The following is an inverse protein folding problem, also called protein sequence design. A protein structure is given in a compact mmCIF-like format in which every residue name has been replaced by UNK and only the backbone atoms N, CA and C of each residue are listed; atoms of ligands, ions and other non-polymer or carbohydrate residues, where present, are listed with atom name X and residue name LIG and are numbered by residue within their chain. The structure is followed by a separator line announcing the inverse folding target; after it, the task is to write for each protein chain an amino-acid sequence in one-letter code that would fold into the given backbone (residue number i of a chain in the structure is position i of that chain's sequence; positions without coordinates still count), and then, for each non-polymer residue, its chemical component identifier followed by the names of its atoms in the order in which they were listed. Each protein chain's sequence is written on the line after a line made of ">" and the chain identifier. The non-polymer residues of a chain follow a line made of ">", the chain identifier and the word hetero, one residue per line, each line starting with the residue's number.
data_IF_395304544856
#
_entry.id   IF_395304544856
#
_cell.length_a   1.000
_cell.length_b   1.000
_cell.length_c   1.000
_cell.angle_alpha   90.00
_cell.angle_beta   90.00
_cell.angle_gamma   90.00
#
_symmetry.space_group_name_H-M   'P 1'
#
loop_
_entity.id
_entity.type
_entity.pdbx_description
1 polymer ?
#
# COMPACT_ATOMS: atom_id res chain seq x y z
N UNK A 1 30.46 4.40 -10.84
CA UNK A 1 29.15 4.76 -10.60
C UNK A 1 28.73 4.69 -9.23
N UNK A 2 28.13 5.75 -9.24
CA UNK A 2 27.51 6.17 -7.63
C UNK A 2 26.54 5.34 -7.45
N UNK A 3 26.94 4.59 -6.42
CA UNK A 3 26.02 3.92 -5.26
C UNK A 3 25.06 5.11 -5.10
N UNK A 4 23.95 5.01 -5.65
CA UNK A 4 22.60 5.88 -5.39
C UNK A 4 21.68 4.35 -4.22
N UNK A 5 21.44 5.19 -3.44
CA UNK A 5 20.65 4.97 -2.73
C UNK A 5 19.51 3.97 -3.56
N UNK A 6 19.25 2.76 -3.63
CA UNK A 6 17.62 1.94 -4.22
C UNK A 6 16.99 1.50 -3.05
N UNK A 7 16.14 1.18 -3.33
CA UNK A 7 14.60 0.59 -2.52
C UNK A 7 14.14 -0.14 -3.32
N UNK A 8 13.32 -0.95 -2.35
CA UNK A 8 13.04 -1.86 -2.91
C UNK A 8 11.27 -2.58 -2.39
N UNK A 9 10.17 -2.53 -3.50
CA UNK A 9 8.96 -3.17 -2.94
C UNK A 9 8.68 -4.60 -3.47
N UNK A 10 8.44 -5.18 -2.54
CA UNK A 10 7.94 -6.29 -2.81
C UNK A 10 6.22 -6.61 -2.61
N UNK A 11 5.32 -6.74 -3.63
CA UNK A 11 3.98 -6.87 -3.42
C UNK A 11 3.93 -8.50 -3.52
N UNK A 12 3.25 -9.20 -2.53
CA UNK A 12 2.63 -10.73 -2.25
C UNK A 12 1.28 -10.47 -2.45
N UNK A 13 0.83 -10.41 -3.97
CA UNK A 13 0.08 -10.51 -4.11
C UNK A 13 -1.02 -12.04 -4.56
N UNK A 14 -2.02 -12.12 -4.67
CA UNK A 14 -3.11 -13.95 -4.48
C UNK A 14 -2.35 -14.34 -5.97
N UNK A 15 -2.00 -13.50 -7.12
CA UNK A 15 -2.04 -14.35 -8.32
C UNK A 15 -0.65 -14.11 -8.74
N UNK A 16 0.07 -13.36 -8.41
CA UNK A 16 1.56 -13.06 -8.35
C UNK A 16 2.19 -12.31 -7.41
N UNK A 17 3.41 -12.35 -7.40
CA UNK A 17 4.18 -11.59 -6.65
C UNK A 17 5.28 -10.96 -7.67
N UNK A 18 5.43 -9.51 -6.97
CA UNK A 18 6.26 -8.65 -7.69
C UNK A 18 6.79 -8.09 -6.52
N UNK A 19 8.72 -8.25 -7.33
CA UNK A 19 9.58 -7.73 -6.43
C UNK A 19 10.07 -6.41 -7.70
N UNK A 20 10.43 -5.25 -7.33
CA UNK A 20 10.53 -4.12 -7.82
C UNK A 20 11.31 -3.33 -7.10
N UNK A 21 12.40 -2.75 -8.23
CA UNK A 21 13.65 -2.20 -7.51
C UNK A 21 13.93 -1.17 -8.27
N UNK A 22 13.50 -0.16 -7.32
CA UNK A 22 14.02 1.71 -7.81
C UNK A 22 14.76 2.35 -7.01
N UNK A 23 15.33 3.79 -7.84
CA UNK A 23 15.53 4.93 -7.20
C UNK A 23 15.43 5.84 -7.53
N UNK A 24 15.41 7.19 -6.67
CA UNK A 24 15.07 8.76 -7.58
C UNK A 24 16.01 8.86 -7.89
N UNK A 25 15.62 9.57 -9.03
CA UNK A 25 17.04 10.83 -10.35
C UNK A 25 16.56 11.99 -8.94
N UNK A 26 17.67 12.90 -10.07
CA UNK A 26 17.92 13.93 -9.81
C UNK A 26 16.53 14.90 -9.68
N UNK A 27 15.58 14.69 -10.67
CA UNK A 27 13.91 15.49 -10.67
C UNK A 27 12.88 15.12 -9.46
N UNK A 28 13.46 14.07 -8.69
CA UNK A 28 12.46 12.95 -7.54
C UNK A 28 11.56 12.48 -8.72
N UNK A 29 12.24 12.20 -9.55
CA UNK A 29 10.88 10.66 -10.15
C UNK A 29 11.96 9.59 -9.85
N UNK A 30 11.14 8.48 -10.02
CA UNK A 30 11.70 6.80 -9.37
C UNK A 30 12.43 6.27 -10.89
N UNK A 31 13.31 6.00 -11.15
CA UNK A 31 13.91 5.06 -12.15
C UNK A 31 13.77 3.70 -12.14
N UNK A 32 13.15 2.92 -12.60
CA UNK A 32 12.70 1.42 -12.26
C UNK A 32 13.91 0.68 -12.70
N UNK A 33 14.88 0.17 -11.90
CA UNK A 33 15.86 -0.38 -12.21
C UNK A 33 16.18 -1.94 -12.39
N UNK A 34 15.18 -2.79 -12.15
CA UNK A 34 15.02 -4.21 -12.04
C UNK A 34 13.52 -4.43 -11.57
N UNK A 35 12.51 -5.41 -12.10
CA UNK A 35 11.39 -5.74 -11.91
C UNK A 35 11.74 -7.82 -12.29
N UNK A 36 11.05 -8.43 -11.11
CA UNK A 36 10.70 -9.88 -11.03
C UNK A 36 9.39 -10.42 -10.63
N UNK A 37 9.01 -10.91 -11.27
CA UNK A 37 7.80 -11.60 -11.46
C UNK A 37 7.43 -13.34 -10.93
N UNK A 38 6.90 -13.59 -10.11
CA UNK A 38 6.58 -14.92 -10.13
C UNK A 38 4.77 -15.34 -9.84
N UNK A 39 4.44 -16.58 -10.51
CA UNK A 39 3.05 -17.14 -10.09
C UNK A 39 3.30 -17.17 -8.47
N UNK A 40 1.95 -16.42 -7.61
CA UNK A 40 1.83 -16.70 -6.42
C UNK A 40 0.94 -18.16 -6.50
N UNK A 41 1.69 -19.43 -5.71
CA UNK A 41 0.97 -20.62 -5.45
C UNK A 41 0.96 -20.82 -3.68
N UNK A 42 1.43 -19.73 -3.01
CA UNK A 42 0.98 -19.87 -1.43
C UNK A 42 0.12 -19.02 -0.69
N UNK A 43 -0.80 -17.98 -1.69
CA UNK A 43 -1.73 -16.88 -1.25
C UNK A 43 -2.72 -16.81 -2.13
N UNK A 44 -3.49 -16.55 -0.97
CA UNK A 44 -5.43 -16.54 -1.26
C UNK A 44 -6.22 -15.58 -0.57
N UNK A 45 -6.38 -14.49 -1.17
CA UNK A 45 -7.05 -13.17 -0.88
C UNK A 45 -6.66 -12.50 0.42
N UNK A 46 -5.27 -12.28 -0.40
CA UNK A 46 -4.20 -11.63 0.31
C UNK A 46 -3.60 -12.40 1.57
N UNK A 47 -4.17 -13.38 2.28
CA UNK A 47 -3.30 -14.01 3.24
C UNK A 47 -2.75 -15.27 2.68
N UNK A 48 -1.43 -15.72 3.58
CA UNK A 48 -0.39 -16.39 2.84
C UNK A 48 -1.15 -17.65 3.86
N UNK A 49 -1.40 -18.63 2.98
CA UNK A 49 -1.99 -19.98 3.25
C UNK A 49 -0.91 -21.58 2.96
N UNK A 50 -0.06 -21.05 2.22
CA UNK A 50 1.45 -22.00 2.58
C UNK A 50 2.80 -20.82 2.38
N UNK A 51 3.26 -21.35 3.75
CA UNK A 51 4.34 -20.65 3.48
C UNK A 51 5.26 -20.90 2.39
N UNK A 52 5.82 -22.35 2.34
CA UNK A 52 6.89 -22.80 1.82
C UNK A 52 6.55 -22.55 -0.18
N UNK A 53 5.14 -22.43 -0.34
CA UNK A 53 5.05 -22.05 -2.14
C UNK A 53 5.29 -20.80 -1.97
N UNK A 54 4.58 -20.25 -1.28
CA UNK A 54 5.33 -18.33 -0.86
C UNK A 54 6.17 -17.96 -0.98
N UNK A 55 7.41 -18.52 0.07
CA UNK A 55 8.86 -18.63 -0.05
C UNK A 55 9.65 -18.64 -1.59
N UNK A 56 9.46 -20.05 -2.08
CA UNK A 56 9.50 -19.93 -3.38
C UNK A 56 8.90 -19.46 -4.92
N UNK A 57 7.97 -18.67 -4.78
CA UNK A 57 7.18 -17.66 -5.18
C UNK A 57 8.21 -16.17 -5.03
N UNK A 58 8.12 -16.01 -3.77
CA UNK A 58 9.19 -14.78 -3.49
C UNK A 58 11.09 -14.75 -4.30
N UNK A 59 11.73 -15.91 -3.88
CA UNK A 59 12.65 -16.10 -4.29
C UNK A 59 12.74 -16.19 -5.69
N UNK A 60 11.87 -17.08 -6.43
CA UNK A 60 11.90 -16.41 -8.02
C UNK A 60 11.67 -14.70 -8.58
N UNK A 61 10.43 -14.25 -7.95
CA UNK A 61 10.71 -12.75 -8.25
C UNK A 61 11.81 -12.29 -7.94
N UNK A 62 12.47 -12.51 -6.61
CA UNK A 62 13.67 -11.62 -6.48
C UNK A 62 14.84 -12.07 -6.85
N UNK A 63 14.90 -13.30 -7.71
CA UNK A 63 16.10 -13.79 -8.42
C UNK A 63 15.97 -12.89 -10.01
N UNK A 64 14.91 -13.00 -10.22
CA UNK A 64 14.90 -12.35 -11.58
C UNK A 64 14.56 -10.71 -11.75
N UNK A 65 14.85 -10.27 -10.63
CA UNK A 65 14.90 -8.61 -10.15
C UNK A 65 16.10 -8.07 -9.97
N UNK A 66 16.86 -9.12 -9.02
CA UNK A 66 18.33 -9.05 -9.25
C UNK A 66 19.28 -9.49 -10.73
N UNK A 67 18.57 -10.07 -11.56
CA UNK A 67 19.56 -10.23 -12.72
C UNK A 67 18.76 -9.26 -12.88
N UNK A 68 17.61 -8.45 -13.42
CA UNK A 68 17.39 -7.57 -14.28
C UNK A 68 18.14 -6.19 -14.19
N UNK A 69 18.67 -6.09 -12.82
CA UNK A 69 19.04 -4.86 -12.17
C UNK A 69 20.72 -5.14 -11.92
N UNK A 70 21.56 -6.05 -11.78
CA UNK A 70 22.36 -6.48 -11.59
C UNK A 70 23.05 -6.06 -9.99
N UNK A 71 21.84 -5.73 -8.94
CA UNK A 71 21.86 -5.09 -7.79
C UNK A 71 21.46 -6.66 -6.89
N UNK A 72 21.92 -6.69 -5.66
CA UNK A 72 21.41 -7.69 -4.63
C UNK A 72 20.23 -7.04 -3.52
N UNK A 73 19.18 -7.54 -3.75
CA UNK A 73 18.25 -7.16 -2.93
C UNK A 73 18.24 -7.65 -1.25
N UNK A 74 18.47 -6.99 -0.56
CA UNK A 74 18.93 -7.18 1.61
C UNK A 74 17.33 -6.60 2.19
N UNK A 75 16.96 -5.58 2.34
CA UNK A 75 15.93 -5.01 2.87
C UNK A 75 14.44 -4.71 2.14
N UNK A 76 13.29 -4.86 2.23
CA UNK A 76 12.03 -4.87 1.11
C UNK A 76 11.55 -4.24 2.50
N UNK A 77 10.25 -3.65 1.51
CA UNK A 77 9.36 -3.09 1.55
C UNK A 77 7.94 -4.07 1.39
N UNK A 78 7.03 -4.24 2.11
CA UNK A 78 6.17 -5.54 2.03
C UNK A 78 5.34 -4.84 1.75
N UNK A 79 4.13 -5.11 0.82
CA UNK A 79 2.85 -4.26 0.43
C UNK A 79 1.59 -5.83 1.77
N UNK A 80 0.95 -5.31 2.05
CA UNK A 80 0.00 -6.00 3.29
C UNK A 80 -1.52 -5.79 2.51
N UNK A 81 -2.47 -6.59 1.99
CA UNK A 81 -4.26 -6.27 2.11
C UNK A 81 -4.70 -7.61 2.40
N UNK A 82 -6.18 -7.54 2.30
CA UNK A 82 -6.55 -8.56 2.25
C UNK A 82 -7.84 -8.85 3.70
N UNK A 83 -8.69 -9.10 3.64
CA UNK A 83 -9.93 -9.82 4.82
C UNK A 83 -9.45 -9.94 6.22
N UNK A 84 -8.21 -9.78 6.48
CA UNK A 84 -7.89 -9.58 7.73
C UNK A 84 -7.38 -8.78 8.19
N UNK A 85 -7.33 -7.20 7.11
CA UNK A 85 -7.40 -5.93 7.28
C UNK A 85 -8.71 -5.35 7.84
N UNK A 86 -8.72 -4.72 8.97
CA UNK A 86 -9.69 -3.78 9.22
C UNK A 86 -9.44 -2.32 9.82
N UNK A 87 -10.25 -1.40 9.84
CA UNK A 87 -10.14 -0.06 9.98
C UNK A 87 -11.00 0.45 11.20
N UNK A 88 -10.14 1.35 11.79
CA UNK A 88 -11.20 2.30 12.88
C UNK A 88 -11.16 2.84 13.33
N UNK A 89 -11.59 3.94 14.04
CA UNK A 89 -11.95 5.75 14.27
C UNK A 89 -11.53 5.92 15.39
N UNK A 90 -10.72 6.57 15.85
CA UNK A 90 -10.02 6.78 17.29
C UNK A 90 -10.05 8.23 17.19
N UNK A 91 -9.81 8.70 18.61
CA UNK A 91 -9.76 10.05 18.80
C UNK A 91 -8.67 10.16 20.09
N UNK A 92 -7.79 10.72 20.37
CA UNK A 92 -6.85 10.86 21.19
C UNK A 92 -6.13 11.93 22.21
N UNK A 93 -5.99 12.46 23.03
CA UNK A 93 -5.08 13.68 23.54
C UNK A 93 -3.89 13.41 24.15
N UNK A 94 -3.37 14.18 24.42
CA UNK A 94 -2.15 14.48 24.93
C UNK A 94 -2.17 15.73 25.70
N UNK A 95 -1.30 15.68 26.81
CA UNK A 95 -1.68 17.13 27.81
C UNK A 95 -0.01 17.47 27.87
N UNK A 96 0.00 18.62 27.14
CA UNK A 96 1.81 19.24 26.97
C UNK A 96 1.94 20.20 28.06
N UNK A 97 3.32 20.00 28.74
CA UNK A 97 4.24 19.99 29.79
C UNK A 97 4.39 21.61 29.82
N UNK A 98 4.34 22.64 28.86
CA UNK A 98 4.52 23.71 28.21
C UNK A 98 3.80 24.35 27.32
N UNK A 99 2.38 25.13 28.11
CA UNK A 99 1.25 25.90 26.79
C UNK A 99 2.27 26.94 26.42
N UNK A 100 3.31 27.59 26.58
CA UNK A 100 3.88 28.32 26.18
C UNK A 100 4.94 28.27 25.15
N UNK A 101 5.05 27.16 24.84
CA UNK A 101 6.13 26.67 23.55
C UNK A 101 5.01 26.11 22.41
N UNK A 102 5.39 26.96 21.73
CA UNK A 102 4.84 26.09 20.16
C UNK A 102 4.79 24.58 20.32
N UNK A 103 4.19 24.25 19.52
CA UNK A 103 3.55 22.26 19.14
C UNK A 103 4.72 21.99 18.02
N UNK A 104 6.01 20.87 18.23
CA UNK A 104 6.34 20.68 17.73
C UNK A 104 6.29 19.01 17.38
N UNK A 105 7.21 18.58 16.16
CA UNK A 105 6.85 17.22 15.92
C UNK A 105 6.66 16.22 17.23
N UNK A 106 7.87 16.45 17.75
CA UNK A 106 7.87 15.11 19.11
C UNK A 106 6.28 15.20 19.39
N UNK A 107 5.68 16.59 19.97
CA UNK A 107 4.10 16.59 19.98
C UNK A 107 3.27 15.58 19.38
N UNK A 108 2.81 15.66 17.99
CA UNK A 108 2.63 15.01 17.30
C UNK A 108 2.69 13.23 17.27
N UNK A 109 4.42 13.18 17.23
CA UNK A 109 4.57 12.02 17.25
C UNK A 109 4.53 11.28 18.87
N UNK A 110 4.28 12.03 19.95
CA UNK A 110 4.17 11.59 21.16
C UNK A 110 2.50 11.01 21.40
N UNK A 111 1.31 11.96 20.69
CA UNK A 111 0.46 11.56 20.77
C UNK A 111 0.03 10.62 19.54
N UNK A 112 0.56 10.41 18.43
CA UNK A 112 0.22 9.02 17.65
C UNK A 112 0.97 7.75 18.20
N UNK A 113 2.17 7.53 19.30
CA UNK A 113 2.99 6.76 19.89
C UNK A 113 1.58 6.32 20.86
N UNK A 114 0.72 7.05 21.47
CA UNK A 114 -0.54 7.01 22.41
C UNK A 114 -1.29 5.81 21.79
N UNK A 115 -1.75 5.92 20.41
CA UNK A 115 -2.43 5.06 19.82
C UNK A 115 -2.08 4.17 19.62
N UNK A 116 -0.73 4.31 18.91
CA UNK A 116 -0.05 2.77 18.96
C UNK A 116 -0.23 1.89 20.05
N UNK A 117 -0.58 2.00 21.39
CA UNK A 117 -0.71 1.65 22.67
C UNK A 117 -2.07 1.45 23.42
N UNK A 118 -2.95 1.05 21.99
CA UNK A 118 -4.30 0.99 22.73
C UNK A 118 -4.60 -0.54 23.20
N UNK A 119 -5.21 -1.31 23.51
CA UNK A 119 -5.58 -2.39 23.98
C UNK A 119 -6.57 -2.80 22.35
N UNK A 120 -5.67 -3.64 21.64
CA UNK A 120 -6.58 -3.93 20.64
C UNK A 120 -7.47 -5.67 20.48
N UNK A 121 -8.17 -6.19 20.04
CA UNK A 121 -9.04 -7.44 20.52
C UNK A 121 -8.08 -8.42 19.76
N UNK A 122 -8.18 -9.80 20.55
CA UNK A 122 -6.96 -10.89 21.09
C UNK A 122 -6.49 -11.30 19.43
N UNK A 123 -5.53 -11.20 18.76
CA UNK A 123 -5.08 -11.70 17.61
C UNK A 123 -4.78 -10.32 16.61
N UNK A 124 -5.24 -9.16 17.43
CA UNK A 124 -5.20 -8.07 16.08
C UNK A 124 -4.07 -7.21 16.44
N UNK A 125 -3.11 -6.69 15.57
CA UNK A 125 -2.02 -5.45 15.92
C UNK A 125 -2.38 -4.35 14.53
N UNK A 126 -2.14 -3.31 15.20
CA UNK A 126 -1.91 -2.01 14.71
C UNK A 126 -0.68 -1.97 13.66
N UNK A 127 -1.26 -1.83 12.81
CA UNK A 127 -0.33 -1.49 11.26
C UNK A 127 0.05 0.02 11.10
N UNK A 128 -0.77 0.47 10.79
CA UNK A 128 -0.48 2.39 10.65
C UNK A 128 -1.79 2.98 11.37
N UNK A 129 -1.34 3.95 12.37
CA UNK A 129 -2.07 5.41 12.76
C UNK A 129 -1.60 6.73 11.88
N UNK A 130 -2.99 6.26 11.34
CA UNK A 130 -2.91 7.92 10.36
C UNK A 130 -3.94 8.76 10.99
N UNK A 131 -3.31 10.24 11.35
CA UNK A 131 -3.93 11.53 11.85
C UNK A 131 -4.67 11.84 10.49
N UNK A 132 -5.83 12.34 10.80
CA UNK A 132 -7.14 12.78 10.38
C UNK A 132 -6.97 14.59 10.64
N UNK A 133 -8.13 14.88 11.60
CA UNK A 133 -8.04 16.56 11.97
C UNK A 133 -7.42 16.22 13.57
N UNK A 134 -6.68 17.42 13.59
CA UNK A 134 -6.15 18.00 15.20
C UNK A 134 -7.32 18.75 15.74
N UNK A 135 -7.45 18.89 16.53
CA UNK A 135 -7.27 19.91 17.96
C UNK A 135 -6.37 20.75 19.08
N UNK A 136 -6.65 21.92 19.04
CA UNK A 136 -5.98 22.83 19.93
C UNK A 136 -6.70 23.16 21.25
N UNK A 137 -6.61 23.23 22.64
CA UNK A 137 -7.24 23.85 23.45
C UNK A 137 -8.73 24.18 23.27
N UNK A 138 -9.34 23.34 22.76
CA UNK A 138 -10.82 23.16 22.50
C UNK A 138 -10.77 23.89 20.76
N UNK A 139 -10.19 24.02 20.19
CA UNK A 139 -10.27 24.53 18.81
C UNK A 139 -10.19 23.30 17.45
N UNK A 140 -11.38 22.78 16.99
CA UNK A 140 -11.06 21.58 16.36
C UNK A 140 -10.78 22.34 14.24
N UNK A 141 -10.85 21.44 13.58
CA UNK A 141 -10.90 21.47 12.46
C UNK A 141 -9.31 21.74 11.48
N UNK A 142 -8.09 21.72 12.80
CA UNK A 142 -6.79 22.00 12.67
C UNK A 142 -5.91 20.62 11.59
N UNK A 143 -5.46 20.79 10.17
CA UNK A 143 -4.96 20.26 9.83
C UNK A 143 -3.14 20.28 10.54
N UNK A 144 -2.91 21.17 10.43
CA UNK A 144 -1.23 21.31 10.77
C UNK A 144 -0.98 21.77 12.39
N UNK A 145 -0.61 21.27 13.40
CA UNK A 145 -0.87 21.80 14.65
C UNK A 145 0.79 22.36 15.01
N UNK A 146 2.02 21.77 14.12
CA UNK A 146 2.98 22.39 14.32
C UNK A 146 3.25 23.38 14.56
N UNK A 147 3.67 24.08 15.49
CA UNK A 147 3.76 25.99 15.11
C UNK A 147 2.78 26.31 16.47
N UNK A 148 2.17 26.18 16.28
CA UNK A 148 1.00 26.31 17.43
C UNK A 148 0.90 26.82 18.68
N UNK A 149 0.33 27.43 19.67
CA UNK A 149 0.61 27.56 21.16
C UNK A 149 -0.79 26.42 21.42
N UNK A 150 -0.76 25.71 22.66
CA UNK A 150 -1.74 25.21 23.21
C UNK A 150 -1.07 23.96 24.50
N UNK A 151 -2.11 24.23 25.34
CA UNK A 151 -1.79 22.95 26.25
C UNK A 151 -2.18 21.44 26.37
N UNK A 152 -3.04 21.43 25.02
CA UNK A 152 -3.89 19.78 24.93
C UNK A 152 -3.82 20.13 23.38
N UNK A 153 -3.31 19.08 23.01
CA UNK A 153 -3.32 18.42 21.64
C UNK A 153 -4.04 17.60 21.39
N UNK A 154 -5.21 17.39 20.62
CA UNK A 154 -6.10 16.07 20.47
C UNK A 154 -6.13 15.96 18.94
N UNK A 155 -6.17 14.43 18.51
CA UNK A 155 -6.42 14.63 17.31
C UNK A 155 -7.87 13.00 16.77
N UNK A 156 -8.21 13.06 15.49
CA UNK A 156 -8.46 11.83 15.15
C UNK A 156 -7.50 11.14 14.15
N UNK A 157 -7.58 9.97 14.29
CA UNK A 157 -7.02 9.17 14.01
C UNK A 157 -7.59 8.12 13.13
N UNK A 158 -7.67 7.61 11.84
CA UNK A 158 -7.96 6.72 11.26
C UNK A 158 -6.81 5.25 11.68
N UNK A 159 -6.97 4.42 12.02
CA UNK A 159 -5.91 3.23 12.69
C UNK A 159 -6.71 1.89 11.81
N UNK A 160 -5.58 1.42 10.96
CA UNK A 160 -5.21 0.44 10.34
C UNK A 160 -5.10 -1.12 11.47
N UNK A 161 -5.79 -1.84 11.56
CA UNK A 161 -5.56 -2.91 12.55
C UNK A 161 -5.30 -4.05 11.52
N UNK A 162 -4.70 -5.23 11.82
CA UNK A 162 -4.42 -6.31 10.96
C UNK A 162 -4.53 -7.52 11.92
N UNK A 163 -4.47 -8.66 11.44
CA UNK A 163 -4.54 -10.14 12.01
C UNK A 163 -2.93 -10.45 12.64
N UNK A 164 -2.55 -10.57 13.68
CA UNK A 164 -1.29 -11.16 14.35
C UNK A 164 -0.69 -12.18 13.07
N UNK A 165 -1.01 -13.21 12.96
CA UNK A 165 -1.45 -14.34 12.45
C UNK A 165 -0.78 -13.91 11.18
N UNK A 166 -1.25 -12.99 10.21
CA UNK A 166 -0.89 -12.63 8.51
C UNK A 166 0.12 -12.38 9.01
N UNK A 167 0.28 -10.77 9.69
CA UNK A 167 1.83 -10.61 9.40
C UNK A 167 2.58 -11.15 9.65
N UNK A 168 2.38 -12.36 10.57
CA UNK A 168 3.57 -12.60 11.04
C UNK A 168 4.23 -13.89 9.73
N UNK A 169 3.06 -14.20 9.25
CA UNK A 169 3.67 -15.17 8.10
C UNK A 169 3.66 -14.45 7.00
N UNK A 170 3.73 -13.34 6.75
CA UNK A 170 4.86 -12.07 5.60
C UNK A 170 5.88 -12.44 6.14
N UNK A 171 6.25 -11.70 7.72
CA UNK A 171 7.35 -11.45 7.79
C UNK A 171 8.22 -13.07 7.76
N UNK A 172 7.68 -14.13 8.30
CA UNK A 172 8.41 -15.49 8.27
C UNK A 172 8.64 -15.69 6.52
N UNK A 173 8.16 -15.48 5.66
CA UNK A 173 8.18 -15.52 4.25
C UNK A 173 9.41 -14.97 4.32
N UNK A 174 9.44 -13.56 4.06
CA UNK A 174 10.44 -12.70 3.70
C UNK A 174 11.97 -13.47 4.32
N UNK A 175 11.93 -13.36 5.69
CA UNK A 175 12.98 -13.64 6.72
C UNK A 175 13.64 -15.00 6.07
N UNK A 176 12.60 -16.30 5.68
CA UNK A 176 13.05 -17.51 5.16
C UNK A 176 13.54 -17.25 3.91
N UNK A 177 13.02 -16.10 3.26
CA UNK A 177 13.51 -15.95 1.71
C UNK A 177 15.15 -15.30 1.44
N UNK A 178 15.70 -15.13 3.28
CA UNK A 178 17.15 -14.70 2.33
C UNK A 178 16.81 -13.03 2.94
N UNK A 179 15.24 -12.71 3.01
CA UNK A 179 15.33 -11.49 3.26
C UNK A 179 15.07 -10.17 4.51
N UNK A 180 15.73 -8.94 4.60
CA UNK A 180 14.56 -8.50 5.49
C UNK A 180 13.92 -7.82 5.80
N UNK A 181 12.76 -7.61 6.66
CA UNK A 181 11.63 -6.51 6.49
C UNK A 181 11.71 -5.67 6.98
N UNK A 182 11.92 -4.44 6.12
CA UNK A 182 12.46 -3.06 6.40
C UNK A 182 10.97 -2.47 7.06
N UNK A 183 9.61 -3.00 6.36
CA UNK A 183 8.44 -2.73 7.04
C UNK A 183 7.30 -3.12 5.81
N UNK A 184 6.12 -3.17 6.59
CA UNK A 184 5.05 -3.17 6.00
C UNK A 184 3.97 -2.12 5.74
N UNK A 185 3.64 -2.17 4.61
CA UNK A 185 3.11 -0.96 3.83
C UNK A 185 1.43 -1.63 3.58
N UNK A 186 0.29 -1.02 3.83
CA UNK A 186 -1.07 -1.39 3.13
C UNK A 186 -1.19 -0.75 1.95
N UNK A 187 -1.14 -1.82 1.17
CA UNK A 187 -1.47 -1.87 -0.42
C UNK A 187 -2.23 -0.97 -1.07
N UNK A 188 -3.58 -0.56 -0.16
CA UNK A 188 -4.46 0.85 -0.78
C UNK A 188 -3.81 1.83 -0.71
N UNK A 189 -2.59 2.40 0.23
CA UNK A 189 -1.72 3.63 0.54
C UNK A 189 -0.90 3.77 -0.51
N UNK A 190 -0.25 2.17 -0.80
CA UNK A 190 0.84 2.30 -1.93
C UNK A 190 0.62 2.81 -3.33
N UNK A 191 -0.76 2.08 -3.85
CA UNK A 191 -1.70 2.13 -4.91
C UNK A 191 -1.94 3.88 -5.04
N UNK A 192 -2.51 4.30 -3.97
CA UNK A 192 -3.11 5.99 -3.95
C UNK A 192 -1.80 6.69 -4.09
N UNK A 193 -0.55 6.13 -3.59
CA UNK A 193 0.92 6.97 -3.76
C UNK A 193 1.23 7.14 -5.18
N UNK A 194 0.96 6.09 -5.77
CA UNK A 194 1.21 5.75 -6.98
C UNK A 194 0.40 6.77 -8.43
N UNK A 195 -0.79 6.42 -8.06
CA UNK A 195 -1.91 6.65 -9.07
C UNK A 195 -2.70 8.02 -9.26
N UNK A 196 -2.74 8.62 -7.74
CA UNK A 196 -3.54 9.66 -7.39
C UNK A 196 -2.72 10.95 -6.98
N UNK A 197 -3.09 11.94 -7.96
CA UNK A 197 -2.66 13.08 -7.25
C UNK A 197 -3.38 13.84 -6.25
N UNK A 198 -2.15 15.01 -5.67
CA UNK A 198 -2.90 15.68 -4.45
C UNK A 198 -4.36 16.40 -4.27
N UNK A 199 -4.23 16.52 -5.96
CA UNK A 199 -5.70 17.85 -6.41
C UNK A 199 -6.83 16.45 -6.13
N UNK A 200 -6.72 15.25 -6.84
CA UNK A 200 -7.12 14.36 -6.32
C UNK A 200 -7.97 14.22 -4.80
N UNK A 201 -7.18 13.60 -4.03
CA UNK A 201 -6.78 13.62 -2.81
C UNK A 201 -7.94 14.75 -1.84
N UNK A 202 -7.41 16.13 -2.24
CA UNK A 202 -8.33 17.15 -2.06
C UNK A 202 -9.38 17.44 -1.96
N UNK A 203 -9.67 17.27 -3.30
CA UNK A 203 -10.89 17.37 -3.78
C UNK A 203 -12.32 16.15 -3.55
N UNK A 204 -11.57 14.98 -3.19
CA UNK A 204 -12.00 13.91 -2.25
C UNK A 204 -12.52 12.91 -3.80
N UNK A 205 -11.80 11.51 -3.93
CA UNK A 205 -11.45 10.44 -4.60
C UNK A 205 -11.93 8.74 -3.62
N UNK A 206 -11.90 7.92 -4.38
CA UNK A 206 -12.14 6.82 -3.83
C UNK A 206 -11.55 6.09 -4.83
N UNK A 207 -10.32 5.33 -4.41
CA UNK A 207 -8.91 4.24 -5.03
C UNK A 207 -10.03 3.48 -4.96
N UNK A 208 -10.32 2.64 -6.15
CA UNK A 208 -10.37 0.91 -6.15
C UNK A 208 -9.19 0.35 -7.11
N UNK A 209 -8.54 -0.18 -5.86
CA UNK A 209 -7.52 -1.54 -6.41
C UNK A 209 -8.45 -2.69 -6.92
N UNK A 210 -8.15 -3.33 -8.14
CA UNK A 210 -9.12 -4.50 -8.45
C UNK A 210 -7.86 -5.67 -8.81
N UNK A 211 -7.47 -6.62 -7.70
CA UNK A 211 -6.34 -7.36 -7.57
C UNK A 211 -6.80 -8.94 -8.08
N UNK A 212 -5.98 -9.72 -7.66
CA UNK A 212 -6.33 -10.85 -8.32
C UNK A 212 -7.64 -11.52 -7.28
N UNK A 213 -7.23 -11.45 -5.87
CA UNK A 213 -7.84 -12.46 -4.74
C UNK A 213 -8.81 -10.79 -4.22
N UNK A 214 -8.92 -9.78 -4.59
CA UNK A 214 -9.40 -8.59 -3.28
C UNK A 214 -9.49 -7.81 -4.20
N UNK A 215 -10.34 -6.83 -4.28
CA UNK A 215 -10.77 -5.53 -4.36
C UNK A 215 -10.68 -4.64 -3.29
N UNK A 216 -9.83 -3.40 -3.47
CA UNK A 216 -9.35 -2.60 -1.97
C UNK A 216 -9.65 -1.58 -2.78
N UNK A 217 -10.69 -0.69 -1.27
CA UNK A 217 -11.15 0.83 -1.40
C UNK A 217 -10.14 1.22 -0.75
N UNK A 218 -9.93 2.50 -1.01
CA UNK A 218 -9.41 3.97 -0.36
C UNK A 218 -10.10 4.89 -1.07
N UNK A 219 -10.78 5.74 0.32
CA UNK A 219 -11.42 6.86 -0.05
C UNK A 219 -9.91 8.14 0.76
N UNK A 220 -10.34 8.87 -0.26
CA UNK A 220 -9.50 10.41 0.23
C UNK A 220 -10.45 11.72 0.27
N UNK A 221 -10.09 12.51 1.45
CA UNK A 221 -11.00 13.65 1.51
C UNK A 221 -9.95 14.79 1.77
N UNK A 222 -9.85 16.13 1.39
CA UNK A 222 -9.01 17.30 2.25
C UNK A 222 -7.51 17.26 2.54
N UNK A 223 -6.90 16.20 1.33
CA UNK A 223 -5.75 15.79 1.34
C UNK A 223 -5.07 14.24 1.97
N UNK A 224 -6.22 13.58 3.04
CA UNK A 224 -6.09 12.56 3.82
C UNK A 224 -7.01 11.42 3.39
N UNK A 225 -6.43 10.39 4.29
CA UNK A 225 -7.43 8.92 4.12
C UNK A 225 -8.16 8.86 5.04
N UNK A 226 -9.43 8.89 4.33
CA UNK A 226 -11.12 8.74 5.13
C UNK A 226 -11.33 7.49 5.69
N UNK A 227 -11.39 6.59 4.78
CA UNK A 227 -11.91 5.30 4.48
C UNK A 227 -11.05 4.30 4.06
N UNK A 228 -11.10 2.84 4.12
CA UNK A 228 -10.77 2.35 3.84
C UNK A 228 -11.54 0.36 4.22
N UNK A 229 -11.59 0.02 3.05
CA UNK A 229 -12.52 -1.13 2.84
C UNK A 229 -11.85 -2.36 1.96
N UNK A 230 -11.99 -3.70 2.60
CA UNK A 230 -11.55 -5.05 1.79
C UNK A 230 -12.46 -5.83 1.03
N UNK A 231 -13.10 -5.67 -0.28
CA UNK A 231 -14.21 -6.58 -0.47
C UNK A 231 -13.34 -7.71 -1.21
N UNK A 232 -13.43 -8.90 -0.74
CA UNK A 232 -13.05 -10.56 -0.89
C UNK A 232 -13.10 -11.31 -2.27
N UNK A 233 -13.37 -10.11 -3.45
CA UNK A 233 -13.29 -10.54 -4.37
C UNK A 233 -12.67 -9.48 -5.33
N UNK A 234 -11.87 -10.38 -6.25
CA UNK A 234 -11.03 -9.98 -6.93
C UNK A 234 -11.04 -10.57 -8.90
N UNK A 235 -9.94 -10.45 -9.63
CA UNK A 235 -9.73 -11.17 -10.42
C UNK A 235 -10.45 -12.58 -11.00
N UNK A 236 -9.52 -13.29 -9.49
CA UNK A 236 -9.78 -15.17 -9.95
C UNK A 236 -11.54 -15.17 -9.95
N UNK A 237 -12.29 -14.80 -9.01
CA UNK A 237 -13.64 -15.14 -8.92
C UNK A 237 -14.17 -15.25 -10.01
N UNK A 238 -14.14 -13.77 -11.26
CA UNK A 238 -14.29 -13.57 -12.41
C UNK A 238 -13.61 -14.78 -13.27
N UNK A 239 -12.56 -15.05 -12.93
CA UNK A 239 -11.82 -16.36 -14.02
C UNK A 239 -12.57 -17.92 -13.79
N UNK A 240 -13.30 -18.25 -11.98
CA UNK A 240 -14.06 -19.15 -11.59
C UNK A 240 -15.21 -19.37 -12.70
N UNK A 241 -15.53 -17.90 -12.33
CA UNK A 241 -17.17 -18.07 -13.46
C UNK A 241 -17.06 -18.44 -14.77
N UNK A 242 -16.08 -18.40 -15.19
CA UNK A 242 -15.68 -18.63 -16.70
C UNK A 242 -15.79 -19.48 -16.47
N UNK A 243 -14.57 -20.15 -16.35
CA UNK A 243 -14.27 -21.77 -15.82
C UNK A 243 -15.29 -22.67 -15.91
N UNK A 244 -16.11 -22.46 -15.16
CA UNK A 244 -17.49 -23.11 -14.63
C UNK A 244 -18.26 -22.96 -15.86
N UNK A 245 -18.72 -21.70 -16.08
CA UNK A 245 -19.94 -21.40 -17.37
C UNK A 245 -19.24 -21.70 -18.94
N UNK A 246 -18.33 -21.88 -18.77
CA UNK A 246 -17.56 -22.18 -20.25
C UNK A 246 -17.49 -23.27 -19.96
N UNK A 247 -17.32 -24.45 -19.00
CA UNK A 247 -16.91 -25.68 -18.67
C UNK A 247 -15.80 -25.80 -19.52
N UNK A 248 -14.31 -24.95 -19.33
CA UNK A 248 -13.05 -25.41 -19.64
C UNK A 248 -12.29 -25.45 -18.39
N UNK A 249 -11.14 -25.30 -18.67
CA UNK A 249 -10.06 -25.32 -17.59
C UNK A 249 -9.25 -23.95 -17.18
N UNK A 250 -9.03 -23.91 -16.03
CA UNK A 250 -8.48 -22.18 -15.41
C UNK A 250 -7.81 -21.38 -16.48
N UNK A 251 -6.40 -22.32 -16.87
CA UNK A 251 -5.90 -21.38 -17.72
C UNK A 251 -6.45 -21.10 -18.99
N UNK A 252 -7.29 -22.09 -19.48
CA UNK A 252 -8.00 -20.95 -20.45
C UNK A 252 -8.98 -20.17 -20.28
N UNK A 253 -9.83 -20.29 -19.04
CA UNK A 253 -10.76 -19.39 -18.54
C UNK A 253 -9.71 -18.24 -18.30
N UNK A 254 -8.74 -17.71 -18.22
CA UNK A 254 -7.65 -16.70 -17.74
C UNK A 254 -7.84 -16.20 -18.99
N UNK A 255 -6.71 -16.98 -19.95
CA UNK A 255 -6.48 -16.49 -21.12
C UNK A 255 -7.76 -15.77 -21.78
N UNK A 256 -8.62 -16.49 -21.92
CA UNK A 256 -9.65 -15.89 -22.45
C UNK A 256 -10.06 -14.50 -21.70
N UNK A 257 -10.16 -14.31 -20.32
CA UNK A 257 -10.37 -13.20 -19.39
C UNK A 257 -10.04 -11.95 -20.20
N UNK A 258 -8.58 -12.40 -20.41
CA UNK A 258 -7.46 -11.30 -20.29
C UNK A 258 -7.47 -10.85 -22.13
N UNK A 259 -7.74 -11.66 -22.92
CA UNK A 259 -7.63 -11.68 -24.27
C UNK A 259 -8.94 -11.41 -24.91
N UNK A 260 -10.10 -11.54 -24.47
CA UNK A 260 -11.30 -11.16 -24.99
C UNK A 260 -12.48 -10.91 -24.18
N UNK A 261 -12.40 -11.07 -22.72
CA UNK A 261 -12.87 -10.33 -21.48
C UNK A 261 -14.07 -9.03 -21.99
N UNK A 262 -14.88 -8.66 -21.45
CA UNK A 262 -15.63 -7.39 -21.58
C UNK A 262 -16.85 -7.44 -20.22
N UNK A 263 -16.66 -6.30 -19.58
CA UNK A 263 -17.60 -5.77 -18.67
C UNK A 263 -19.25 -5.59 -19.23
N UNK A 264 -19.42 -5.00 -20.05
CA UNK A 264 -20.36 -4.77 -21.06
C UNK A 264 -21.02 -5.69 -22.21
N UNK A 265 -21.77 -6.09 -21.99
CA UNK A 265 -22.64 -7.17 -23.10
C UNK A 265 -23.07 -6.83 -24.21
N UNK A 266 -23.85 -5.50 -24.28
CA UNK A 266 -23.92 -4.83 -25.05
C UNK A 266 -23.29 -4.72 -26.39
N UNK A 267 -21.72 -4.79 -25.83
CA UNK A 267 -20.85 -3.91 -27.24
C UNK A 267 -20.06 -5.56 -27.96
N UNK A 268 -20.81 -6.59 -27.95
CA UNK A 268 -20.05 -7.86 -28.19
C UNK A 268 -21.33 -8.09 -29.33
N UNK A 269 -20.86 -8.34 -30.35
CA UNK A 269 -21.85 -9.12 -31.53
C UNK A 269 -22.55 -10.44 -31.14
N UNK A 270 -23.37 -10.69 -31.49
CA UNK A 270 -23.98 -12.13 -31.57
C UNK A 270 -23.09 -13.20 -31.83
N UNK A 271 -22.45 -12.78 -33.14
CA UNK A 271 -21.70 -13.81 -34.47
C UNK A 271 -20.04 -13.51 -33.71
N UNK A 272 -19.88 -12.86 -32.53
CA UNK A 272 -18.36 -12.91 -32.37
C UNK A 272 -18.07 -14.36 -31.43
N UNK A 273 -17.18 -15.45 -32.08
CA UNK A 273 -17.00 -16.68 -31.23
C UNK A 273 -15.43 -16.64 -31.42
N UNK A 274 -15.16 -17.29 -30.32
CA UNK A 274 -13.67 -17.28 -29.59
C UNK A 274 -13.87 -19.24 -29.66
N UNK A 275 -12.51 -20.25 -30.09
CA UNK A 275 -12.51 -21.59 -30.30
C UNK A 275 -11.43 -21.66 -29.54
N UNK A 276 -11.82 -22.79 -28.47
CA UNK A 276 -11.22 -22.92 -27.86
C UNK A 276 -10.38 -24.55 -27.67
N UNK A 277 -9.15 -25.20 -27.58
CA UNK A 277 -8.64 -26.55 -28.04
C UNK A 277 -9.32 -27.09 -26.87
N UNK A 278 -9.94 -28.51 -27.35
CA UNK A 278 -10.62 -29.05 -26.23
C UNK A 278 -9.50 -29.87 -26.08
N UNK A 279 -9.74 -30.44 -24.72
CA UNK A 279 -8.87 -31.48 -23.75
C UNK A 279 -9.13 -33.02 -24.03
N UNK A 280 -7.47 -33.31 -24.50
CA UNK A 280 -6.87 -34.89 -24.98
C UNK A 280 -7.63 -35.18 -26.24
N UNK A 281 -7.91 -34.34 -27.30
CA UNK A 281 -8.34 -34.87 -29.01
C UNK A 281 -10.07 -34.69 -28.83
N UNK A 282 -10.46 -34.15 -28.02
CA UNK A 282 -11.80 -33.73 -27.53
C UNK A 282 -12.13 -32.40 -28.70
N UNK A 283 -13.20 -32.24 -29.47
CA UNK A 283 -13.41 -31.36 -30.35
C UNK A 283 -13.35 -29.87 -29.98
N UNK A 284 -12.40 -29.32 -30.44
CA UNK A 284 -12.58 -27.31 -30.07
C UNK A 284 -14.03 -27.06 -29.73
N UNK A 285 -13.78 -26.47 -28.27
CA UNK A 285 -15.24 -25.63 -28.06
C UNK A 285 -15.41 -24.25 -28.09
N UNK A 286 -16.50 -23.97 -28.86
CA UNK A 286 -16.86 -22.53 -29.39
C UNK A 286 -17.42 -21.77 -28.62
N UNK A 287 -16.97 -20.66 -28.17
CA UNK A 287 -17.76 -19.72 -26.84
C UNK A 287 -17.78 -18.53 -27.58
N UNK A 288 -19.14 -18.10 -27.59
CA UNK A 288 -19.80 -16.31 -28.16
C UNK A 288 -18.79 -15.78 -26.91
N UNK A 289 -18.41 -14.55 -27.75
CA UNK A 289 -17.70 -13.21 -27.16
C UNK A 289 -18.91 -12.50 -26.06
N UNK A 290 -19.94 -12.59 -26.23
CA UNK A 290 -21.38 -12.23 -25.65
C UNK A 290 -21.77 -12.84 -24.61
N UNK A 291 -21.86 -14.48 -24.63
CA UNK A 291 -21.72 -14.95 -23.62
C UNK A 291 -20.49 -14.93 -22.49
N UNK A 292 -19.20 -14.92 -22.89
CA UNK A 292 -18.24 -14.98 -21.92
C UNK A 292 -18.71 -13.52 -21.22
N UNK A 293 -18.95 -12.40 -21.80
CA UNK A 293 -19.35 -10.67 -21.14
C UNK A 293 -20.45 -10.89 -20.85
N UNK A 294 -21.15 -12.27 -20.94
CA UNK A 294 -22.58 -11.89 -19.42
C UNK A 294 -21.80 -12.83 -18.52
N UNK A 295 -21.32 -13.61 -18.36
CA UNK A 295 -20.93 -14.21 -17.08
C UNK A 295 -19.83 -12.88 -16.51
N UNK A 296 -19.11 -12.57 -17.02
CA UNK A 296 -18.18 -11.54 -16.38
C UNK A 296 -18.47 -10.09 -16.18
N UNK A 297 -20.25 -10.15 -16.68
CA UNK A 297 -20.72 -9.18 -16.14
C UNK A 297 -21.10 -9.13 -15.20
N UNK A 298 -21.92 -9.87 -14.60
CA UNK A 298 -22.38 -10.85 -13.42
C UNK A 298 -21.64 -10.56 -11.97
N UNK A 299 -20.74 -11.02 -12.28
CA UNK A 299 -19.69 -10.90 -11.19
C UNK A 299 -18.66 -9.57 -11.19
N UNK A 300 -18.67 -8.75 -12.32
CA UNK A 300 -18.47 -7.44 -11.86
C UNK A 300 -19.11 -6.25 -11.80
N UNK A 301 -20.50 -6.21 -12.05
CA UNK A 301 -21.72 -5.72 -11.26
C UNK A 301 -21.59 -6.10 -9.71
N UNK A 302 -21.92 -7.61 -9.30
CA UNK A 302 -21.47 -7.86 -7.81
C UNK A 302 -20.36 -7.06 -7.19
N UNK A 303 -19.34 -7.10 -7.97
CA UNK A 303 -17.97 -6.42 -7.16
C UNK A 303 -18.14 -4.84 -6.86
N UNK A 304 -18.49 -4.44 -7.57
CA UNK A 304 -18.73 -2.89 -8.03
C UNK A 304 -19.84 -2.57 -7.17
N UNK A 305 -20.92 -3.22 -7.31
CA UNK A 305 -22.19 -2.43 -6.00
C UNK A 305 -21.35 -3.21 -4.46
N UNK A 306 -20.54 -3.77 -3.77
CA UNK A 306 -19.99 -3.76 -2.91
C UNK A 306 -19.42 -3.08 -2.62
N UNK A 307 -18.75 -2.46 -3.45
CA UNK A 307 -17.81 -1.40 -3.21
C UNK A 307 -18.51 -0.11 -3.12
N UNK A 308 -19.41 -0.02 -4.17
CA UNK A 308 -20.40 1.13 -4.04
C UNK A 308 -20.96 0.96 -2.50
N UNK A 309 -21.61 0.18 -2.19
CA UNK A 309 -21.93 -0.09 -0.78
C UNK A 309 -21.11 0.75 0.31
N UNK A 310 -19.44 0.30 0.02
CA UNK A 310 -18.64 1.09 1.12
C UNK A 310 -18.68 2.52 0.67
N UNK A 311 -18.51 3.25 -0.34
CA UNK A 311 -18.37 4.23 -0.51
C UNK A 311 -19.71 5.20 -0.17
N UNK A 312 -20.99 4.06 0.11
CA UNK A 312 -22.31 5.05 0.60
C UNK A 312 -22.03 4.87 1.95
N UNK A 313 -21.59 4.04 2.12
CA UNK A 313 -21.78 3.87 3.93
C UNK A 313 -20.38 4.69 4.59
N UNK A 314 -19.09 5.59 3.95
CA UNK A 314 -18.64 6.39 4.36
C UNK A 314 -19.49 8.07 4.78
N UNK A 315 -20.47 7.94 3.51
CA UNK A 315 -21.36 8.99 3.10
C UNK A 315 -21.01 9.95 2.81
N UNK A 316 -20.32 9.29 1.46
CA UNK A 316 -20.30 10.11 -0.68
C UNK A 316 -21.57 11.39 -0.63
N UNK A 317 -22.73 11.15 -0.18
CA UNK A 317 -24.20 11.49 -0.95
C UNK A 317 -24.03 12.71 0.65
N UNK A 318 -23.15 13.19 1.47
CA UNK A 318 -23.51 13.98 2.00
C UNK A 318 -22.94 15.17 1.19
N UNK A 319 -22.59 16.67 1.31
CA UNK A 319 -22.36 17.32 0.99
C UNK A 319 -20.40 17.76 1.51
N UNK A 320 -20.38 17.34 2.64
CA UNK A 320 -19.00 17.71 2.99
C UNK A 320 -17.96 16.11 2.69
N UNK A 321 -18.58 15.33 2.49
CA UNK A 321 -17.91 13.81 1.77
C UNK A 321 -18.36 13.42 0.95
N UNK A 322 -18.59 14.00 0.02
CA UNK A 322 -18.59 14.62 -1.46
C UNK A 322 -17.06 13.91 -1.99
N UNK A 323 -17.11 12.94 -3.07
CA UNK A 323 -16.03 12.84 -3.71
C UNK A 323 -15.66 13.28 -5.29
N UNK A 324 -15.45 14.34 -5.20
CA UNK A 324 -15.51 15.60 -6.31
C UNK A 324 -14.66 14.81 -7.44
N UNK A 325 -13.65 14.04 -7.02
CA UNK A 325 -13.09 13.76 -8.17
C UNK A 325 -13.13 12.31 -9.06
N UNK A 326 -14.48 11.59 -8.09
CA UNK A 326 -14.94 10.65 -8.67
C UNK A 326 -14.44 9.10 -7.89
N UNK A 327 -13.79 8.28 -9.03
CA UNK A 327 -13.17 6.97 -9.08
C UNK A 327 -12.07 6.93 -9.93
N UNK A 328 -10.99 6.59 -8.97
CA UNK A 328 -9.76 6.02 -9.77
C UNK A 328 -9.49 4.80 -9.48
N UNK A 329 -9.80 4.07 -10.72
CA UNK A 329 -9.75 2.22 -10.94
C UNK A 329 -8.15 2.27 -11.11
N UNK A 330 -7.58 0.70 -10.21
CA UNK A 330 -6.24 0.15 -10.30
C UNK A 330 -6.37 -1.05 -10.75
N UNK A 331 -5.13 -1.73 -10.22
CA UNK A 331 -5.01 -2.79 -10.67
C UNK A 331 -4.72 -3.69 -11.42
N UNK A 332 -4.33 -5.16 -11.44
CA UNK A 332 -4.92 -5.94 -12.69
C UNK A 332 -6.15 -6.10 -13.47
N UNK A 333 -6.85 -6.17 -12.24
CA UNK A 333 -8.60 -6.12 -12.65
C UNK A 333 -8.97 -5.15 -13.67
N UNK A 334 -8.31 -3.91 -13.27
CA UNK A 334 -8.68 -2.38 -13.88
C UNK A 334 -8.92 -2.71 -15.23
N UNK A 335 -7.97 -3.69 -16.06
CA UNK A 335 -7.43 -3.42 -17.36
C UNK A 335 -8.79 -3.88 -18.37
N UNK A 336 -9.72 -4.61 -17.37
CA UNK A 336 -10.76 -5.48 -18.13
C UNK A 336 -11.19 -4.26 -18.88
N UNK A 337 -12.17 -4.57 -19.95
CA UNK A 337 -12.73 -4.13 -21.43
C UNK A 337 -14.12 -3.69 -20.80
N UNK A 338 -14.36 -2.03 -20.80
CA UNK A 338 -15.49 -1.77 -20.44
C UNK A 338 -16.04 -0.97 -19.12
N UNK A 339 -15.06 -2.02 -18.14
CA UNK A 339 -15.16 -1.71 -16.64
C UNK A 339 -15.58 -0.42 -16.60
N UNK A 340 -14.86 0.73 -16.64
CA UNK A 340 -15.09 1.99 -16.02
C UNK A 340 -15.98 2.29 -16.99
N UNK A 341 -16.85 2.19 -17.76
CA UNK A 341 -18.53 2.19 -18.42
C UNK A 341 -19.13 1.76 -17.59
N UNK A 342 -18.96 0.52 -16.65
CA UNK A 342 -19.87 -0.18 -15.62
C UNK A 342 -20.14 0.26 -14.63
N UNK A 343 -18.75 0.71 -14.17
CA UNK A 343 -18.71 1.36 -12.92
C UNK A 343 -19.29 2.40 -12.81
N UNK A 344 -19.26 3.85 -14.13
CA UNK A 344 -19.73 4.97 -13.95
C UNK A 344 -21.68 4.65 -14.47
N UNK A 345 -21.34 3.90 -14.78
CA UNK A 345 -23.41 3.09 -15.17
C UNK A 345 -23.86 3.12 -13.24
N UNK A 346 -23.05 2.42 -12.58
CA UNK A 346 -23.67 1.49 -11.50
C UNK A 346 -23.44 2.79 -10.29
N UNK A 347 -22.95 3.59 -10.51
CA UNK A 347 -22.50 4.10 -9.28
C UNK A 347 -22.82 5.75 -9.86
N UNK A 348 -23.01 5.96 -11.10
CA UNK A 348 -23.23 7.34 -11.30
C UNK A 348 -22.26 8.10 -10.94
N UNK A 349 -20.48 7.91 -10.34
CA UNK A 349 -19.71 9.00 -10.37
C UNK A 349 -18.85 9.05 -11.99
N UNK A 350 -17.89 9.58 -11.75
CA UNK A 350 -16.70 9.88 -12.98
C UNK A 350 -15.63 8.89 -12.44
N UNK A 351 -15.28 7.96 -13.42
CA UNK A 351 -14.85 7.02 -13.13
C UNK A 351 -13.52 7.11 -14.31
N UNK A 352 -11.88 7.07 -14.00
CA UNK A 352 -11.02 7.11 -14.62
C UNK A 352 -10.15 5.67 -14.42
N UNK A 353 -9.04 5.51 -15.06
CA UNK A 353 -7.97 4.34 -14.68
C UNK A 353 -6.68 5.17 -14.11
N UNK A 354 -6.43 4.77 -13.32
CA UNK A 354 -5.34 5.13 -12.74
C UNK A 354 -3.70 4.22 -12.95
N UNK A 355 -2.87 5.30 -13.25
CA UNK A 355 -1.43 4.56 -13.97
C UNK A 355 -0.30 5.17 -13.05
N UNK A 356 0.68 4.77 -12.60
CA UNK A 356 1.84 4.51 -11.66
C UNK A 356 2.88 5.98 -12.87
N UNK A 357 2.51 6.35 -13.98
CA UNK A 357 3.27 7.04 -14.98
C UNK A 357 3.76 8.17 -14.39
N UNK A 358 2.61 9.14 -13.77
CA UNK A 358 3.57 10.28 -13.88
C UNK A 358 4.57 10.44 -12.51
N UNK A 359 4.91 9.34 -11.58
CA UNK A 359 6.00 9.27 -10.84
C UNK A 359 7.23 8.81 -11.05
N UNK A 360 7.53 8.03 -12.57
CA UNK A 360 8.45 7.10 -13.12
C UNK A 360 9.06 8.41 -13.77
N UNK A 361 10.61 7.71 -13.98
CA UNK A 361 11.48 8.41 -15.00
C UNK A 361 10.82 8.61 -16.51
N UNK A 362 11.09 9.68 -17.10
CA UNK A 362 10.40 9.28 -18.31
C UNK A 362 10.92 8.32 -19.69
N UNK A 363 12.08 7.31 -18.97
CA UNK A 363 12.54 6.08 -20.41
C UNK A 363 12.14 5.31 -19.47
N UNK A 364 11.12 5.17 -18.30
CA UNK A 364 10.73 3.75 -17.92
C UNK A 364 10.02 2.62 -18.92
N UNK A 365 10.24 1.78 -19.30
CA UNK A 365 9.32 0.71 -19.98
C UNK A 365 7.84 1.05 -19.65
N UNK A 366 7.20 0.98 -21.23
CA UNK A 366 5.72 1.23 -20.82
C UNK A 366 4.85 -0.45 -20.21
N UNK A 367 5.68 -1.13 -20.16
CA UNK A 367 4.86 -2.23 -19.02
C UNK A 367 4.52 -2.00 -17.74
N UNK A 368 5.90 -1.39 -17.11
CA UNK A 368 5.68 -0.35 -15.86
C UNK A 368 4.92 0.65 -15.21
N UNK A 369 4.27 1.32 -16.10
CA UNK A 369 3.46 2.16 -16.20
C UNK A 369 2.32 1.49 -16.11
N UNK A 370 1.78 0.18 -16.52
CA UNK A 370 0.63 -0.40 -16.44
C UNK A 370 -0.12 -0.35 -14.91
N UNK A 371 -1.46 -0.22 -14.64
CA UNK A 371 -2.14 -0.62 -13.53
C UNK A 371 -1.53 -1.69 -12.45
N UNK A 372 -1.56 -2.36 -13.18
CA UNK A 372 -0.72 -3.88 -12.86
C UNK A 372 0.36 -4.05 -11.84
N UNK A 373 1.22 -2.57 -12.06
CA UNK A 373 2.12 -2.42 -10.95
C UNK A 373 1.96 -1.13 -9.88
N UNK A 374 0.40 -0.68 -10.29
CA UNK A 374 0.93 0.17 -9.23
C UNK A 374 1.01 0.62 -7.58
N UNK A 375 0.61 -0.91 -6.96
CA UNK A 375 1.01 -1.24 -5.88
C UNK A 375 2.42 -1.05 -5.79
N UNK A 376 3.33 -2.06 -6.46
CA UNK A 376 4.80 -2.42 -6.77
C UNK A 376 5.50 -1.21 -6.46
N UNK A 377 5.12 -0.43 -7.19
CA UNK A 377 5.38 1.30 -7.70
C UNK A 377 5.52 2.21 -6.44
N UNK A 378 4.27 1.81 -5.66
CA UNK A 378 3.95 2.09 -4.34
C UNK A 378 4.66 2.34 -3.54
N UNK A 379 5.03 0.83 -3.43
CA UNK A 379 5.96 0.36 -2.05
C UNK A 379 7.24 0.88 -2.50
N UNK A 380 7.75 1.17 -3.42
CA UNK A 380 8.91 1.72 -3.78
C UNK A 380 9.19 3.03 -3.50
N UNK A 381 8.37 3.67 -3.72
CA UNK A 381 8.00 5.30 -3.27
C UNK A 381 8.04 5.34 -1.65
N UNK A 382 7.41 4.33 -1.33
CA UNK A 382 7.20 4.39 0.32
C UNK A 382 8.47 3.78 0.71
N UNK A 383 9.11 2.57 0.40
CA UNK A 383 10.98 2.57 0.80
C UNK A 383 11.68 3.56 0.52
N UNK A 384 11.57 4.23 -0.64
CA UNK A 384 12.47 5.49 -0.71
C UNK A 384 12.18 6.69 -0.03
N UNK A 385 10.90 6.78 0.33
CA UNK A 385 10.25 7.62 1.78
C UNK A 385 11.03 7.52 3.39
N UNK A 386 11.30 6.03 2.90
CA UNK A 386 11.60 5.62 4.99
C UNK A 386 13.04 5.71 4.77
N UNK A 387 14.13 5.32 3.55
CA UNK A 387 15.26 5.80 3.60
C UNK A 387 15.67 7.14 3.33
N UNK A 388 14.77 7.79 3.59
CA UNK A 388 14.88 9.17 3.19
C UNK A 388 14.59 10.05 4.86
N UNK A 389 14.26 9.16 5.53
CA UNK A 389 13.93 9.34 7.44
C UNK A 389 14.80 9.27 8.05
N UNK A 390 15.83 8.28 7.44
CA UNK A 390 16.73 7.34 8.14
C UNK A 390 17.84 7.67 7.53
N UNK A 391 18.58 8.85 7.55
CA UNK A 391 19.74 9.34 7.28
C UNK A 391 20.25 10.76 7.61
N UNK A 392 20.27 11.60 9.11
CA UNK A 392 20.99 12.18 9.26
C UNK A 392 21.43 12.84 10.68
N UNK A 393 22.14 11.80 11.51
CA UNK A 393 22.33 11.98 12.64
C UNK A 393 23.56 11.93 13.29
N UNK A 394 24.87 11.02 12.41
CA UNK A 394 25.95 10.48 12.46
C UNK A 394 27.01 11.21 11.89
N UNK A 395 26.98 12.22 11.25
CA UNK A 395 28.15 13.22 10.55
C UNK A 395 28.29 14.03 10.75
N UNK A 396 27.80 15.17 11.97
CA UNK A 396 28.32 16.68 12.44
C UNK A 396 29.01 17.34 13.85
N UNK A 397 29.38 15.72 14.51
CA UNK A 397 29.88 15.74 15.95
C UNK A 397 31.50 15.65 16.25
N UNK A 398 32.03 15.34 15.38
CA UNK A 398 33.45 14.98 15.57
C UNK A 398 34.72 16.13 15.09
N UNK A 399 33.63 17.04 14.43
CA UNK A 399 35.05 18.42 14.04
C UNK A 399 34.69 19.24 14.85
N UNK A 400 34.61 19.38 16.32
CA UNK A 400 34.48 20.87 16.97
C UNK A 400 35.56 19.99 18.29
N UNK A 401 36.52 19.52 18.34
CA UNK A 401 37.48 19.56 19.78
C UNK A 401 39.06 19.52 19.11
N UNK A 402 39.30 20.82 18.55
CA UNK A 402 40.73 21.26 18.58
C UNK A 402 40.68 22.68 18.06
N UNK A 403 42.13 23.16 19.08
CA UNK A 403 42.30 24.70 18.84
C UNK A 403 40.71 25.51 19.69
N UNK A 404 41.53 25.84 21.15
CA UNK A 404 42.00 26.92 21.56
C UNK A 404 42.52 26.33 22.84
N UNK A 405 44.13 26.46 23.23
CA UNK A 405 44.80 26.15 24.96
C UNK A 405 45.25 27.98 24.48
N UNK A 406 44.56 28.92 25.42
CA UNK A 406 45.58 29.73 26.15
C UNK A 406 44.89 30.36 26.84
N UNK A 407 44.74 29.77 28.46
CA UNK A 407 44.85 31.17 29.97
C UNK A 407 43.98 31.91 30.36
N UNK A 408 43.36 31.40 31.32
CA UNK A 408 43.69 31.69 32.20
C UNK A 408 42.71 31.15 33.69
N UNK A 409 43.45 31.65 34.87
CA UNK A 409 43.04 30.95 36.29
C UNK A 409 41.68 31.19 36.69
N UNK A 410 41.50 30.61 37.51
CA UNK A 410 41.05 30.57 39.05
C UNK A 410 39.67 29.60 39.13
N UNK A 411 39.34 28.69 40.56
CA UNK A 411 38.45 28.45 41.44
C UNK A 411 37.31 28.05 40.94
N UNK A 412 36.62 26.99 41.51
CA UNK A 412 35.34 27.07 41.78
C UNK A 412 34.75 25.24 41.89
N UNK A 413 34.42 24.59 42.77
CA UNK A 413 34.16 22.71 42.51
C UNK A 413 32.66 22.77 42.39
N UNK A 414 32.22 21.79 41.72
CA UNK A 414 31.18 21.04 42.14
C UNK A 414 31.30 20.13 41.02
N UNK A 415 30.96 18.56 41.49
CA UNK A 415 31.06 17.69 40.24
C UNK A 415 29.55 17.50 40.25
N UNK A 416 29.14 17.74 38.88
CA UNK A 416 28.13 16.98 38.15
C UNK A 416 28.15 15.98 37.63
N UNK A 417 28.01 14.68 37.86
CA UNK A 417 28.09 13.30 37.34
C UNK A 417 26.81 13.42 35.90
N UNK A 418 27.75 13.65 34.64
CA UNK A 418 26.93 13.58 33.74
C UNK A 418 26.71 12.07 33.58
N UNK A 419 25.03 11.85 33.23
CA UNK A 419 24.60 10.20 32.94
C UNK A 419 24.84 9.78 31.04
N UNK A 420 25.21 8.86 31.00
CA UNK A 420 25.08 8.91 29.24
C UNK A 420 23.58 9.25 28.84
N UNK A 421 23.57 10.36 27.63
CA UNK A 421 22.35 10.61 26.91
C UNK A 421 22.19 9.30 26.13
N UNK A 422 21.16 8.46 26.40
CA UNK A 422 20.50 7.06 25.46
C UNK A 422 20.56 7.95 23.90
N UNK A 423 21.04 7.50 23.12
CA UNK A 423 20.77 7.68 21.42
C UNK A 423 19.24 7.91 21.40
N UNK A 424 18.80 8.62 20.29
CA UNK A 424 17.25 9.22 20.17
C UNK A 424 17.00 7.81 18.91
N UNK A 425 16.38 7.42 19.05
CA UNK A 425 15.46 6.48 17.99
C UNK A 425 14.23 7.13 17.57
N UNK A 426 13.70 7.25 16.34
CA UNK A 426 12.62 7.98 15.90
C UNK A 426 11.51 6.98 15.89
N UNK A 427 10.33 7.21 16.02
CA UNK A 427 9.39 6.89 15.80
C UNK A 427 9.23 5.56 14.91
N UNK A 428 9.34 5.41 13.57
CA UNK A 428 9.34 4.68 12.75
C UNK A 428 10.86 3.46 12.97
N UNK A 429 11.80 4.10 13.45
CA UNK A 429 12.47 3.14 13.65
C UNK A 429 12.23 2.23 15.03
N UNK A 430 11.43 2.89 16.11
CA UNK A 430 10.70 2.01 17.16
C UNK A 430 9.99 0.91 16.91
N UNK A 431 8.92 1.54 15.57
CA UNK A 431 8.07 0.55 15.11
C UNK A 431 8.76 -0.70 14.50
N UNK A 432 10.07 -0.63 13.37
CA UNK A 432 10.60 -1.05 12.93
C UNK A 432 11.29 -2.37 13.68
N UNK A 433 12.19 -1.79 14.83
CA UNK A 433 12.85 -2.62 16.02
C UNK A 433 11.73 -3.09 16.84
N UNK A 434 10.67 -2.89 17.06
CA UNK A 434 9.38 -3.65 17.64
C UNK A 434 9.20 -4.33 16.79
N UNK A 435 9.11 -4.23 15.54
CA UNK A 435 8.66 -5.31 14.65
C UNK A 435 9.70 -6.39 14.15
N UNK A 436 10.89 -5.86 14.76
CA UNK A 436 12.05 -7.28 14.78
C UNK A 436 12.07 -7.53 15.99
N UNK A 437 11.63 -7.26 17.16
CA UNK A 437 11.39 -7.94 18.27
C UNK A 437 10.62 -8.74 18.38
N UNK A 438 9.20 -8.08 17.75
CA UNK A 438 7.85 -9.27 17.73
C UNK A 438 8.93 -10.25 17.14
N UNK A 439 9.13 -10.05 15.48
CA UNK A 439 9.80 -11.30 14.91
C UNK A 439 10.54 -12.27 15.16
N UNK A 440 11.63 -11.87 15.99
CA UNK A 440 12.46 -12.88 16.94
C UNK A 440 12.40 -13.33 18.04
N UNK A 441 11.07 -12.60 18.78
CA UNK A 441 10.46 -13.55 20.22
C UNK A 441 9.22 -14.05 19.42
N UNK A 442 9.31 -14.67 18.72
CA UNK A 442 7.89 -15.48 17.67
C UNK A 442 8.99 -17.09 16.94
N UNK A 443 10.41 -17.25 17.35
CA UNK A 443 10.38 -18.94 17.28
C UNK A 443 9.54 -19.94 18.20
#
# INVERSE_FOLDING_TARGET
>A
MENGKYAIGLDIGTTKIVAMIGRENEYGKIEILGIGKSKSLGVHRGVVNNITQTIQSIQQAIQEAESASGLQIKDVVVGIAGQHIRSLQHSDYITRANSDKVINEDDVDQLCNQVYKLVMLPGEEIIHVLPQEYKVDGQAEIKEPVGMYGGRLEANFHVVVGQVSSIRNIGRCVKSSGLELAGITLEPLASANAVLSQEEKEAGVALIDIGGGTTDLAIFKDGIIRHTAVIPFGGNVITEDIKEGCSIIEKQAELLKIKFGSAWPGENKDNEIVSIPGLRGREPKEITLKNLSKIIHARVVEIVEQVYLEIKNYGHEEQKKKLIAGIVLTGGGSQLKHLKQLVEYITGMDTRIGYPNEHLAGDSDAETASPLYATAVGLVMNALKRQHKSPEYNAEEEEKEEIVDESTSSSGDSQVKSAPKKERKSIFEKWSEKLKDFLDNAE
#
